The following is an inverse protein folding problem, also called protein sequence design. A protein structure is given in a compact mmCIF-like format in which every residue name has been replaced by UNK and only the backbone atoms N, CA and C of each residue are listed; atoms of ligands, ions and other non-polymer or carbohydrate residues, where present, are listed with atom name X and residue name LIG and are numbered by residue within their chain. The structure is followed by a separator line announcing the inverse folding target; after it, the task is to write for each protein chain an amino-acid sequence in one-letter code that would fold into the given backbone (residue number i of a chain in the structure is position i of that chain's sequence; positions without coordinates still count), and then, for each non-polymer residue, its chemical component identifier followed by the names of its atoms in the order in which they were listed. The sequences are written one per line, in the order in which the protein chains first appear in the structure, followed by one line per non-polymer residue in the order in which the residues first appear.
data_IF_651880657124
#
_entry.id   IF_651880657124
#
_cell.length_a   1.000
_cell.length_b   1.000
_cell.length_c   1.000
_cell.angle_alpha   90.00
_cell.angle_beta   90.00
_cell.angle_gamma   90.00
#
_symmetry.space_group_name_H-M   'P 1'
#
loop_
_entity.id
_entity.type
_entity.pdbx_description
1 polymer ?
#
# COMPACT_ATOMS: atom_id res chain seq x y z
N UNK A 1 -24.92 24.34 -37.99
CA UNK A 1 -24.41 22.85 -38.67
C UNK A 1 -24.00 21.95 -37.14
N UNK A 2 -25.00 21.07 -37.45
CA UNK A 2 -25.52 20.38 -36.73
C UNK A 2 -24.31 19.07 -36.78
N UNK A 3 -24.70 18.96 -35.09
CA UNK A 3 -24.33 17.41 -34.75
C UNK A 3 -25.38 16.96 -33.85
N UNK A 4 -26.27 16.31 -34.11
CA UNK A 4 -26.84 15.71 -32.82
C UNK A 4 -26.44 14.25 -32.09
N UNK A 5 -26.48 13.92 -31.00
CA UNK A 5 -26.57 13.53 -29.60
C UNK A 5 -27.77 13.50 -28.63
N UNK A 6 -28.67 14.00 -28.69
CA UNK A 6 -30.07 13.81 -28.00
C UNK A 6 -30.58 12.35 -28.72
N UNK A 7 -30.44 11.16 -27.89
CA UNK A 7 -31.55 10.20 -27.92
C UNK A 7 -32.19 10.62 -26.47
N UNK A 8 -33.29 11.41 -26.69
CA UNK A 8 -34.25 11.72 -25.83
C UNK A 8 -34.20 13.22 -24.32
N UNK A 9 -34.56 14.08 -25.20
CA UNK A 9 -34.15 15.66 -24.62
C UNK A 9 -35.03 16.09 -23.60
N UNK A 10 -34.63 16.38 -22.68
CA UNK A 10 -35.31 17.90 -21.76
C UNK A 10 -35.79 17.23 -20.66
N UNK A 11 -36.38 18.11 -19.53
CA UNK A 11 -35.76 19.50 -19.02
C UNK A 11 -34.93 19.87 -17.54
N UNK A 12 -34.19 20.65 -17.89
CA UNK A 12 -33.57 21.22 -16.54
C UNK A 12 -34.06 22.73 -16.58
N UNK A 13 -34.87 22.67 -15.58
CA UNK A 13 -35.53 24.36 -14.86
C UNK A 13 -34.99 24.12 -13.61
N UNK A 14 -34.82 25.20 -13.26
CA UNK A 14 -34.28 26.03 -11.59
C UNK A 14 -32.73 24.96 -10.99
N UNK A 15 -32.16 26.23 -11.32
CA UNK A 15 -30.88 26.33 -10.43
C UNK A 15 -31.17 25.66 -9.19
N UNK A 16 -31.38 24.71 -8.48
CA UNK A 16 -30.74 23.85 -7.45
C UNK A 16 -29.43 23.75 -7.34
N UNK A 17 -28.59 24.71 -6.57
CA UNK A 17 -27.34 24.48 -6.00
C UNK A 17 -27.78 23.30 -5.12
N UNK A 18 -27.19 22.18 -5.71
CA UNK A 18 -27.26 20.36 -4.99
C UNK A 18 -25.97 20.94 -4.14
N UNK A 19 -26.33 21.36 -3.10
CA UNK A 19 -25.24 21.41 -1.80
C UNK A 19 -24.73 19.95 -1.86
N UNK A 20 -23.46 20.05 -1.94
CA UNK A 20 -22.62 18.91 -2.25
C UNK A 20 -22.53 18.50 -1.13
N UNK A 21 -22.85 17.44 0.20
CA UNK A 21 -23.02 17.14 1.37
C UNK A 21 -21.20 17.12 1.13
N UNK A 22 -20.67 17.25 2.43
CA UNK A 22 -19.01 17.55 2.25
C UNK A 22 -18.78 15.63 2.30
N UNK A 23 -18.09 15.33 0.96
CA UNK A 23 -17.64 13.93 1.26
C UNK A 23 -16.85 14.22 2.28
N UNK A 24 -17.10 13.19 3.36
CA UNK A 24 -16.42 12.67 4.49
C UNK A 24 -15.18 12.23 4.43
N UNK A 25 -14.21 12.72 3.83
CA UNK A 25 -12.52 12.58 3.47
C UNK A 25 -12.44 11.78 4.76
N UNK A 26 -12.39 10.82 4.78
CA UNK A 26 -12.06 10.02 6.05
C UNK A 26 -10.79 9.86 5.89
N UNK A 27 -10.11 10.48 6.76
CA UNK A 27 -8.59 11.01 6.47
C UNK A 27 -7.99 9.47 7.39
N UNK A 28 -7.62 9.03 6.86
CA UNK A 28 -7.41 8.02 7.34
C UNK A 28 -6.03 8.19 8.19
N UNK A 29 -6.12 8.25 9.82
CA UNK A 29 -4.64 8.88 10.66
C UNK A 29 -4.61 7.30 10.81
N UNK A 30 -3.48 6.90 9.89
CA UNK A 30 -2.95 5.97 10.42
C UNK A 30 -1.08 6.12 9.64
N UNK A 31 0.52 5.71 10.49
CA UNK A 31 1.33 6.11 10.07
C UNK A 31 2.38 4.92 10.53
N UNK A 32 3.55 5.03 9.79
CA UNK A 32 4.35 3.90 10.28
C UNK A 32 5.78 4.31 11.49
N UNK A 33 5.68 3.22 12.62
CA UNK A 33 6.50 3.85 13.44
C UNK A 33 7.74 3.18 13.58
N UNK A 34 8.54 4.70 13.78
CA UNK A 34 10.05 4.71 13.53
C UNK A 34 10.24 3.91 12.15
N UNK A 35 11.80 3.33 11.72
CA UNK A 35 12.27 2.41 10.57
C UNK A 35 11.80 1.11 10.85
N UNK A 36 11.64 0.84 9.39
CA UNK A 36 11.29 -0.72 9.08
C UNK A 36 12.21 -1.28 9.62
N UNK A 37 12.27 -2.91 10.18
CA UNK A 37 12.86 -3.72 10.66
C UNK A 37 13.34 -4.29 9.29
N UNK A 38 14.71 -4.32 9.14
CA UNK A 38 14.60 -5.18 7.43
C UNK A 38 16.02 -6.63 8.11
N UNK A 39 15.74 -7.59 7.70
CA UNK A 39 16.19 -9.13 8.10
C UNK A 39 16.83 -9.57 6.86
N UNK A 40 18.16 -9.59 6.69
CA UNK A 40 18.64 -9.97 5.01
C UNK A 40 19.07 -11.64 5.04
N UNK A 41 18.16 -12.51 4.36
CA UNK A 41 18.65 -13.86 4.32
C UNK A 41 19.55 -14.33 3.06
N UNK A 42 20.10 -15.55 3.38
CA UNK A 42 20.99 -16.23 2.23
C UNK A 42 19.75 -16.31 0.70
N UNK A 43 18.22 -15.77 1.22
CA UNK A 43 17.47 -16.29 0.03
C UNK A 43 16.45 -15.09 -0.74
N UNK A 44 16.81 -13.90 0.42
CA UNK A 44 15.88 -12.78 0.07
C UNK A 44 15.84 -11.70 1.56
N UNK A 45 15.21 -11.16 1.77
CA UNK A 45 14.55 -9.76 2.05
C UNK A 45 13.50 -9.91 3.06
N UNK A 46 13.33 -10.05 4.39
CA UNK A 46 12.01 -9.64 4.98
C UNK A 46 12.05 -8.64 5.49
N UNK A 47 10.98 -7.41 5.49
CA UNK A 47 10.70 -6.42 6.28
C UNK A 47 9.39 -6.30 6.72
N UNK A 48 10.06 -5.76 8.03
CA UNK A 48 8.78 -5.79 9.60
C UNK A 48 8.41 -4.42 9.41
N UNK A 49 7.33 -3.71 9.35
CA UNK A 49 6.87 -2.21 9.37
C UNK A 49 5.99 -2.46 10.35
N UNK A 50 6.13 -1.26 11.35
CA UNK A 50 5.29 -1.29 11.82
C UNK A 50 4.18 -0.31 11.71
N UNK A 51 3.03 0.03 12.32
CA UNK A 51 1.95 0.59 12.18
C UNK A 51 1.73 1.07 13.14
N UNK A 52 0.77 2.38 13.39
CA UNK A 52 0.17 3.31 15.12
C UNK A 52 -0.88 2.50 15.13
N UNK A 53 -1.80 1.99 14.15
CA UNK A 53 -3.17 1.69 14.25
C UNK A 53 -2.93 0.57 13.34
N UNK A 54 -4.24 -0.14 13.13
CA UNK A 54 -4.32 -1.44 12.72
C UNK A 54 -4.99 -0.78 11.13
N UNK A 55 -3.99 -2.05 10.46
CA UNK A 55 -3.51 -1.41 8.65
C UNK A 55 -4.44 -2.34 8.36
N UNK A 56 -5.46 -2.08 7.39
CA UNK A 56 -6.29 -3.12 6.20
C UNK A 56 -5.92 -2.35 4.65
N UNK A 57 -5.44 -3.12 4.09
CA UNK A 57 -4.53 -2.51 2.58
C UNK A 57 -3.93 -3.33 2.05
N UNK A 58 -2.74 -2.91 1.27
CA UNK A 58 -1.59 -4.06 0.37
C UNK A 58 -0.67 -3.64 1.02
N UNK A 59 0.60 -4.14 0.71
CA UNK A 59 1.49 -3.87 1.10
C UNK A 59 2.18 -4.35 -0.42
N UNK A 60 3.39 -3.64 -1.35
CA UNK A 60 3.79 -4.05 -2.65
C UNK A 60 4.58 -3.34 -2.75
N UNK A 61 5.24 -3.83 -3.47
CA UNK A 61 7.03 -3.59 -4.63
C UNK A 61 6.41 -2.02 -4.95
N UNK A 62 7.07 -1.13 -5.37
CA UNK A 62 7.35 -0.10 -6.32
C UNK A 62 7.12 -0.67 -7.66
N UNK A 63 6.04 -0.34 -8.38
CA UNK A 63 6.51 -0.89 -10.18
C UNK A 63 5.67 -1.96 -9.63
N UNK A 64 5.19 -2.98 -8.77
CA UNK A 64 4.90 -4.50 -8.94
C UNK A 64 3.02 -4.63 -8.79
N UNK A 65 2.65 -3.31 -8.05
CA UNK A 65 1.41 -3.20 -7.90
C UNK A 65 0.24 -4.22 -8.48
N UNK A 66 0.47 -4.83 -9.58
CA UNK A 66 -0.06 -5.44 -10.58
C UNK A 66 0.03 -6.56 -10.29
N UNK A 67 1.09 -7.18 -9.61
CA UNK A 67 1.65 -8.44 -9.73
C UNK A 67 1.00 -9.08 -8.25
N UNK A 68 0.47 -10.32 -8.50
CA UNK A 68 0.04 -10.88 -7.21
C UNK A 68 0.62 -11.54 -6.55
N UNK A 69 2.30 -11.97 -6.69
CA UNK A 69 3.17 -12.21 -6.22
C UNK A 69 3.78 -11.41 -5.40
N UNK A 70 3.67 -10.33 -5.84
CA UNK A 70 4.43 -8.89 -4.93
C UNK A 70 3.64 -8.06 -4.53
N UNK A 71 2.69 -8.34 -4.25
CA UNK A 71 1.33 -7.79 -3.19
C UNK A 71 1.13 -8.37 -2.41
N UNK A 72 1.33 -8.62 -0.56
CA UNK A 72 0.37 -9.09 0.20
C UNK A 72 -0.73 -7.95 1.02
N UNK A 73 -1.98 -8.73 1.33
CA UNK A 73 -3.17 -8.00 1.68
C UNK A 73 -3.38 -8.47 3.22
N UNK A 74 -3.33 -7.24 3.68
CA UNK A 74 -3.48 -7.25 5.09
C UNK A 74 -5.02 -6.23 5.74
N UNK A 75 -5.87 -7.60 6.35
CA UNK A 75 -7.40 -7.10 6.38
C UNK A 75 -7.33 -7.49 7.70
N UNK A 76 -6.89 -6.14 8.62
CA UNK A 76 -6.41 -5.88 10.25
C UNK A 76 -6.97 -7.11 11.04
N UNK A 77 -6.98 -6.93 12.27
CA UNK A 77 -6.58 -7.57 13.30
C UNK A 77 -7.42 -9.31 13.24
N UNK A 78 -8.36 -9.23 12.17
CA UNK A 78 -8.80 -11.00 12.15
C UNK A 78 -8.15 -11.75 11.31
N UNK A 79 -7.40 -11.85 10.59
CA UNK A 79 -6.47 -12.99 10.11
C UNK A 79 -4.74 -13.18 10.56
N UNK A 80 -3.90 -12.66 11.08
CA UNK A 80 -2.74 -12.65 11.26
C UNK A 80 -2.71 -13.76 12.24
N UNK A 81 -2.72 -15.11 11.75
CA UNK A 81 -2.34 -16.23 12.59
C UNK A 81 -0.81 -16.40 12.69
N UNK A 82 -0.31 -16.15 13.55
CA UNK A 82 0.81 -16.65 13.76
C UNK A 82 2.06 -16.07 13.06
N UNK A 83 3.37 -15.45 14.32
CA UNK A 83 4.43 -14.89 14.41
C UNK A 83 4.76 -13.24 14.26
N UNK A 84 3.59 -13.16 14.90
CA UNK A 84 4.81 -11.45 15.66
C UNK A 84 4.10 -10.68 17.25
N UNK A 85 4.71 -10.68 18.11
CA UNK A 85 4.24 -10.59 19.50
C UNK A 85 3.42 -9.39 19.53
N UNK A 86 2.01 -9.33 20.00
CA UNK A 86 1.11 -8.29 20.61
C UNK A 86 2.33 -7.34 21.35
N UNK A 87 2.63 -6.67 21.35
CA UNK A 87 3.28 -4.92 21.56
C UNK A 87 2.25 -5.03 22.66
N UNK A 88 2.66 -4.15 23.48
CA UNK A 88 1.52 -3.34 24.74
C UNK A 88 0.56 -2.20 24.26
N UNK A 89 0.74 -2.18 23.09
CA UNK A 89 0.29 -0.73 22.25
C UNK A 89 -0.39 -0.97 21.22
N UNK A 90 -1.83 -0.07 20.23
CA UNK A 90 -2.53 -0.51 19.51
C UNK A 90 -2.03 -0.99 18.65
N UNK A 91 -0.42 -1.14 18.60
CA UNK A 91 0.61 -0.80 16.82
C UNK A 91 0.31 -2.10 16.54
N UNK A 92 0.31 -2.00 15.14
CA UNK A 92 0.49 -3.12 14.09
C UNK A 92 1.67 -3.86 13.36
N UNK A 93 2.57 -4.69 13.83
CA UNK A 93 3.63 -5.03 12.74
C UNK A 93 3.48 -6.08 11.87
N UNK A 94 3.57 -5.76 10.57
CA UNK A 94 3.18 -6.39 9.25
C UNK A 94 4.61 -6.72 8.63
N UNK A 95 4.31 -7.87 8.17
CA UNK A 95 5.72 -8.75 7.57
C UNK A 95 5.87 -9.22 6.36
N UNK A 96 6.66 -8.53 5.37
CA UNK A 96 6.27 -8.52 4.02
C UNK A 96 8.19 -9.20 3.58
N UNK A 97 7.81 -10.37 2.82
CA UNK A 97 9.28 -11.35 2.32
C UNK A 97 8.97 -11.48 0.91
N UNK A 98 10.24 -11.06 0.63
CA UNK A 98 10.91 -10.88 -1.02
C UNK A 98 12.31 -11.84 -1.32
N UNK A 99 11.76 -12.83 -2.20
CA UNK A 99 13.10 -13.69 -2.48
C UNK A 99 14.29 -12.66 -3.70
N UNK A 100 15.04 -13.27 -3.65
CA UNK A 100 16.02 -12.31 -4.33
C UNK A 100 15.75 -12.61 -5.56
N UNK A 101 15.40 -11.91 -6.82
CA UNK A 101 15.49 -12.15 -8.31
C UNK A 101 13.72 -11.51 -8.21
N UNK A 102 13.11 -11.59 -7.31
CA UNK A 102 11.36 -11.48 -7.48
C UNK A 102 11.04 -10.28 -7.37
N UNK A 103 10.08 -9.70 -8.21
CA UNK A 103 9.49 -8.20 -7.96
C UNK A 103 10.31 -7.06 -8.61
N UNK A 104 11.26 -7.38 -9.58
CA UNK A 104 12.32 -6.68 -10.19
C UNK A 104 13.00 -5.99 -9.18
N UNK A 105 13.25 -7.04 -7.86
CA UNK A 105 14.29 -6.57 -7.14
C UNK A 105 15.94 -6.19 -7.60
N UNK A 106 16.20 -5.62 -8.15
CA UNK A 106 18.23 -5.19 -8.84
C UNK A 106 18.76 -4.83 -7.52
N UNK A 107 19.62 -6.11 -7.70
CA UNK A 107 20.73 -6.51 -6.93
C UNK A 107 21.77 -5.11 -7.28
N UNK A 108 22.36 -4.01 -6.52
CA UNK A 108 23.05 -3.22 -7.12
C UNK A 108 24.60 -4.14 -6.87
N UNK A 109 25.37 -4.04 -7.70
CA UNK A 109 27.00 -4.23 -7.68
C UNK A 109 27.70 -3.39 -7.40
N UNK A 110 28.82 -3.27 -6.05
CA UNK A 110 29.91 -2.28 -5.96
C UNK A 110 30.63 -2.86 -6.58
N UNK A 111 31.45 -2.31 -7.75
CA UNK A 111 33.05 -2.33 -7.67
C UNK A 111 33.71 -1.55 -6.61
N UNK A 112 34.47 -2.21 -6.27
CA UNK A 112 35.22 -1.88 -5.03
C UNK A 112 36.70 -1.82 -6.48
N UNK A 113 37.05 -0.63 -6.26
CA UNK A 113 38.00 -0.30 -7.07
C UNK A 113 39.15 0.10 -5.98
N UNK A 114 39.99 -0.73 -5.89
CA UNK A 114 41.07 -0.01 -5.39
C UNK A 114 42.10 0.33 -6.47
N UNK A 115 42.54 1.40 -5.06
CA UNK A 115 43.18 2.32 -5.75
C UNK A 115 44.67 1.52 -5.56
N UNK A 116 45.33 1.38 -6.69
CA UNK A 116 47.03 1.04 -6.20
C UNK A 116 47.63 1.97 -6.26
#
# INVERSE_FOLDING_TARGET
MDFSADRKMNPCFLIRICRDSAANIKVIENGVVGEPIVECTVNGIAIDVITLHSFSGRLYVQDESDNPNCVRLYYGRNQQSDILKKTLNDDETLRFSLKFGECNMRRQRMVLFDHF
#
